data_IF_442002487691
#
_entry.id   IF_442002487691
#
_cell.length_a   1.000
_cell.length_b   1.000
_cell.length_c   1.000
_cell.angle_alpha   90.00
_cell.angle_beta   90.00
_cell.angle_gamma   90.00
#
_symmetry.space_group_name_H-M   'P 1'
#
loop_
_entity.id
_entity.type
_entity.pdbx_description
1 polymer ?
#
# COMPACT_ATOMS: atom_id res chain seq x y z
N UNK A 1 0.97 28.07 -29.90
CA UNK A 1 -0.20 27.80 -30.01
C UNK A 1 -0.74 26.25 -30.62
N UNK A 2 -0.33 25.11 -29.95
CA UNK A 2 -0.98 23.90 -30.34
C UNK A 2 -2.16 23.45 -29.96
N UNK A 3 -3.32 23.95 -31.04
CA UNK A 3 -4.90 23.43 -31.15
C UNK A 3 -4.97 22.05 -31.62
N UNK A 4 -4.78 21.61 -30.48
CA UNK A 4 -5.44 20.45 -30.05
C UNK A 4 -6.81 20.73 -30.58
N UNK A 5 -6.61 19.47 -31.88
CA UNK A 5 -7.90 19.55 -32.80
C UNK A 5 -8.73 18.83 -31.82
N UNK A 6 -10.41 19.80 -32.42
CA UNK A 6 -11.74 19.31 -31.21
C UNK A 6 -12.18 18.46 -32.00
N UNK A 7 -12.52 17.31 -31.45
CA UNK A 7 -13.35 15.69 -32.28
C UNK A 7 -14.95 15.82 -31.32
N UNK A 8 -15.76 15.54 -31.40
CA UNK A 8 -16.86 15.61 -30.66
C UNK A 8 -17.38 14.11 -30.15
N UNK A 9 -17.76 13.73 -29.65
CA UNK A 9 -18.38 12.57 -28.81
C UNK A 9 -19.53 11.74 -29.90
N UNK A 10 -19.33 10.37 -30.27
CA UNK A 10 -19.70 10.07 -31.14
C UNK A 10 -21.02 9.01 -30.60
N UNK A 11 -20.24 7.83 -30.09
CA UNK A 11 -20.49 6.92 -29.35
C UNK A 11 -21.65 7.03 -28.15
N UNK A 12 -22.10 6.39 -27.75
CA UNK A 12 -23.05 6.23 -26.10
C UNK A 12 -21.80 6.36 -25.02
N UNK A 13 -20.80 5.60 -25.45
CA UNK A 13 -20.18 5.94 -23.82
C UNK A 13 -19.02 6.94 -24.13
N UNK A 14 -18.99 7.18 -25.38
CA UNK A 14 -17.87 8.43 -25.76
C UNK A 14 -18.94 10.13 -24.50
N UNK A 15 -20.51 10.03 -24.96
CA UNK A 15 -21.19 10.77 -24.94
C UNK A 15 -21.20 11.08 -23.08
N UNK A 16 -21.70 9.77 -22.84
CA UNK A 16 -21.68 9.02 -20.94
C UNK A 16 -20.09 10.19 -20.49
N UNK A 17 -19.17 9.62 -20.95
CA UNK A 17 -17.62 10.31 -20.14
C UNK A 17 -17.60 11.55 -20.50
N UNK A 18 -17.55 12.26 -21.62
CA UNK A 18 -17.55 13.51 -21.91
C UNK A 18 -18.75 14.61 -20.84
N UNK A 19 -19.75 13.87 -20.68
CA UNK A 19 -21.32 14.55 -19.80
C UNK A 19 -20.73 14.40 -18.62
N UNK A 20 -19.97 13.27 -18.10
CA UNK A 20 -19.10 12.88 -16.76
C UNK A 20 -18.10 13.54 -16.31
N UNK A 21 -17.36 14.11 -17.21
CA UNK A 21 -16.39 14.74 -17.24
C UNK A 21 -16.36 16.22 -16.82
N UNK A 22 -17.42 16.52 -17.90
CA UNK A 22 -17.82 18.56 -17.87
C UNK A 22 -18.61 18.28 -16.56
N UNK A 23 -19.36 17.34 -15.77
CA UNK A 23 -19.82 17.65 -14.66
C UNK A 23 -19.21 17.87 -13.24
N UNK A 24 -17.83 16.99 -13.23
CA UNK A 24 -16.71 16.62 -12.49
C UNK A 24 -15.81 17.42 -12.77
N UNK A 25 -15.62 18.64 -13.50
CA UNK A 25 -14.61 19.08 -13.50
C UNK A 25 -15.16 20.92 -13.89
N UNK A 26 -16.28 20.77 -13.59
CA UNK A 26 -17.02 22.05 -13.79
C UNK A 26 -16.47 22.67 -15.41
N UNK A 27 -16.36 21.99 -16.24
CA UNK A 27 -16.32 22.68 -17.68
C UNK A 27 -17.70 22.92 -18.78
N UNK A 28 -18.04 24.35 -18.69
CA UNK A 28 -19.03 24.82 -19.78
C UNK A 28 -18.70 24.97 -20.88
N UNK A 29 -17.29 24.84 -21.13
CA UNK A 29 -16.96 24.60 -22.61
C UNK A 29 -16.73 23.03 -23.50
N UNK A 30 -16.41 22.95 -24.40
CA UNK A 30 -16.35 21.92 -25.26
C UNK A 30 -15.15 21.28 -24.76
N UNK A 31 -15.33 19.40 -24.62
CA UNK A 31 -14.45 18.75 -24.38
C UNK A 31 -14.72 17.67 -25.46
N UNK A 32 -13.15 18.12 -26.37
CA UNK A 32 -12.51 16.65 -27.51
C UNK A 32 -12.42 15.43 -27.09
N UNK A 33 -12.95 14.57 -27.24
CA UNK A 33 -12.85 12.80 -27.33
C UNK A 33 -11.41 12.88 -27.44
N UNK A 34 -10.60 13.73 -27.84
CA UNK A 34 -9.32 13.70 -27.91
C UNK A 34 -8.00 14.46 -26.41
N UNK A 35 -9.32 14.88 -25.64
CA UNK A 35 -8.65 15.57 -24.50
C UNK A 35 -8.43 14.39 -23.40
N UNK A 36 -6.88 14.89 -22.74
CA UNK A 36 -6.30 14.20 -21.73
C UNK A 36 -7.30 14.37 -20.59
N UNK A 37 -7.59 13.63 -19.58
CA UNK A 37 -8.82 14.01 -18.71
C UNK A 37 -7.62 14.69 -17.26
N UNK A 38 -6.63 14.14 -17.07
CA UNK A 38 -5.42 15.20 -16.26
C UNK A 38 -5.16 16.75 -16.60
N UNK A 39 -4.97 17.18 -18.35
CA UNK A 39 -4.91 17.72 -18.62
C UNK A 39 -5.81 18.85 -18.76
N UNK A 40 -7.08 18.32 -18.53
CA UNK A 40 -8.35 19.40 -18.41
C UNK A 40 -8.65 19.35 -17.03
N UNK A 41 -7.36 19.30 -15.93
CA UNK A 41 -7.75 19.61 -14.22
C UNK A 41 -8.17 18.45 -13.65
N UNK A 42 -8.24 17.20 -14.18
CA UNK A 42 -8.21 16.04 -13.46
C UNK A 42 -7.76 15.76 -12.58
N UNK A 43 -7.79 15.09 -11.00
CA UNK A 43 -6.94 14.84 -10.15
C UNK A 43 -7.56 13.34 -9.32
N UNK A 44 -6.38 12.63 -8.30
CA UNK A 44 -6.65 11.40 -7.81
C UNK A 44 -8.83 11.32 -7.52
N UNK A 45 -8.84 12.02 -6.94
CA UNK A 45 -10.45 12.39 -6.34
C UNK A 45 -10.85 12.25 -7.71
N UNK A 46 -10.85 12.95 -8.71
CA UNK A 46 -12.16 13.22 -9.26
C UNK A 46 -11.94 11.83 -10.47
N UNK A 47 -10.84 11.30 -10.14
CA UNK A 47 -11.07 9.97 -11.06
C UNK A 47 -11.67 8.99 -10.95
N UNK A 48 -11.10 9.00 -9.05
CA UNK A 48 -12.24 7.79 -7.95
C UNK A 48 -13.67 8.65 -8.49
N UNK A 49 -13.97 9.71 -8.73
CA UNK A 49 -15.50 10.22 -8.60
C UNK A 49 -16.29 9.91 -10.46
N UNK A 50 -14.68 9.66 -10.76
CA UNK A 50 -15.23 9.36 -12.77
C UNK A 50 -15.39 8.11 -12.85
N UNK A 51 -14.94 7.23 -11.60
CA UNK A 51 -14.76 5.82 -12.02
C UNK A 51 -15.93 5.29 -11.40
N UNK A 52 -16.67 6.08 -10.11
CA UNK A 52 -17.62 5.79 -9.47
C UNK A 52 -19.23 5.83 -10.52
N UNK A 53 -18.94 7.02 -10.93
CA UNK A 53 -20.13 7.47 -11.89
C UNK A 53 -20.56 6.68 -13.26
N UNK A 54 -19.06 6.46 -14.10
CA UNK A 54 -18.94 5.29 -14.92
C UNK A 54 -19.30 3.94 -14.89
N UNK A 55 -19.04 3.37 -13.47
CA UNK A 55 -18.93 1.92 -13.06
C UNK A 55 -18.24 1.08 -13.48
N UNK A 56 -16.76 1.75 -13.58
CA UNK A 56 -15.58 1.44 -14.22
C UNK A 56 -14.45 1.42 -13.00
N UNK A 57 -13.56 0.70 -13.23
CA UNK A 57 -12.34 1.52 -12.40
C UNK A 57 -11.48 2.33 -12.30
N UNK A 58 -11.60 3.20 -11.32
CA UNK A 58 -10.61 4.70 -11.32
C UNK A 58 -9.04 4.33 -12.17
N UNK A 59 -8.16 3.20 -11.84
CA UNK A 59 -7.04 2.72 -12.89
C UNK A 59 -7.43 2.96 -13.95
N UNK A 60 -8.21 2.32 -14.77
CA UNK A 60 -8.48 3.01 -16.15
C UNK A 60 -8.39 4.21 -16.69
N UNK A 61 -8.66 5.16 -16.02
CA UNK A 61 -8.32 6.70 -15.79
C UNK A 61 -6.95 6.71 -16.43
N UNK A 62 -6.12 6.19 -15.49
CA UNK A 62 -4.72 6.70 -15.48
C UNK A 62 -3.88 5.60 -16.72
N UNK A 63 -4.52 4.54 -16.96
CA UNK A 63 -4.18 3.72 -18.11
C UNK A 63 -4.67 4.20 -19.49
N UNK A 64 -5.72 4.94 -19.36
CA UNK A 64 -6.34 5.25 -20.70
C UNK A 64 -6.74 6.85 -20.68
N UNK A 65 -5.38 7.91 -19.82
CA UNK A 65 -6.45 9.08 -19.73
C UNK A 65 -6.61 9.80 -20.83
N UNK A 66 -6.93 9.99 -22.25
CA UNK A 66 -7.39 10.26 -23.33
C UNK A 66 -8.88 9.56 -23.68
N UNK A 67 -10.04 10.31 -23.75
CA UNK A 67 -11.29 9.62 -23.66
C UNK A 67 -11.84 8.95 -24.12
N UNK A 68 -10.87 9.12 -25.87
CA UNK A 68 -11.21 8.15 -26.71
C UNK A 68 -10.97 6.98 -26.03
N UNK A 69 -9.74 6.57 -25.84
CA UNK A 69 -9.14 5.52 -25.70
C UNK A 69 -9.87 4.65 -24.75
N UNK A 70 -10.33 5.64 -23.31
CA UNK A 70 -10.78 5.50 -22.29
C UNK A 70 -12.17 4.14 -22.57
N UNK A 71 -13.23 5.39 -23.81
CA UNK A 71 -14.08 4.72 -24.35
C UNK A 71 -14.26 3.91 -24.96
N UNK A 72 -12.69 3.15 -25.92
CA UNK A 72 -12.79 2.21 -26.98
C UNK A 72 -12.25 0.82 -25.70
N UNK A 73 -11.47 1.39 -24.48
CA UNK A 73 -10.85 0.30 -24.00
C UNK A 73 -12.49 -0.74 -23.01
N UNK A 74 -13.51 0.75 -22.48
CA UNK A 74 -14.91 0.29 -21.84
C UNK A 74 -15.93 -0.51 -22.60
N UNK A 75 -15.66 -0.28 -24.04
CA UNK A 75 -16.31 -1.09 -24.98
C UNK A 75 -15.74 -1.69 -25.82
N UNK A 76 -14.68 -2.39 -25.59
CA UNK A 76 -13.91 -3.57 -26.25
C UNK A 76 -13.50 -4.73 -24.92
N UNK A 77 -13.97 -6.08 -25.53
CA UNK A 77 -13.30 -6.77 -24.90
C UNK A 77 -12.08 -7.38 -25.24
N UNK A 78 -10.67 -6.97 -24.47
CA UNK A 78 -9.22 -6.87 -24.93
C UNK A 78 -8.77 -8.31 -24.21
N UNK A 79 -9.11 -9.34 -25.37
CA UNK A 79 -7.85 -10.89 -25.16
C UNK A 79 -6.70 -10.13 -24.24
N UNK A 80 -6.32 -10.61 -22.85
CA UNK A 80 -5.49 -10.35 -22.41
C UNK A 80 -4.32 -11.63 -22.45
N UNK A 81 -3.41 -10.95 -22.26
CA UNK A 81 -2.06 -12.05 -22.35
C UNK A 81 -1.95 -12.71 -20.78
N UNK A 82 -2.18 -13.67 -20.74
CA UNK A 82 -1.93 -14.55 -19.26
C UNK A 82 -0.03 -14.50 -19.16
N UNK A 83 -0.31 -13.97 -17.77
CA UNK A 83 1.14 -13.63 -16.93
C UNK A 83 1.35 -15.16 -17.08
N UNK A 84 3.22 -15.71 -17.17
CA UNK A 84 3.74 -16.76 -17.05
C UNK A 84 3.76 -17.05 -16.00
N UNK A 85 2.94 -18.61 -16.05
CA UNK A 85 2.92 -19.62 -14.60
C UNK A 85 4.29 -19.78 -14.45
N UNK A 86 4.93 -19.30 -13.29
CA UNK A 86 6.61 -19.37 -12.80
C UNK A 86 6.62 -19.75 -11.61
N UNK A 87 7.60 -20.78 -11.47
CA UNK A 87 8.37 -21.52 -10.60
C UNK A 87 8.87 -20.89 -9.28
N UNK A 88 8.12 -19.40 -9.36
CA UNK A 88 8.38 -18.56 -7.73
C UNK A 88 8.25 -19.27 -6.49
N UNK A 89 7.19 -20.01 -6.46
CA UNK A 89 6.74 -20.43 -5.14
C UNK A 89 7.97 -21.56 -4.74
N UNK A 90 8.20 -22.34 -5.78
CA UNK A 90 9.34 -23.11 -5.06
C UNK A 90 10.80 -22.46 -5.01
N UNK A 91 10.88 -21.40 -5.38
CA UNK A 91 12.27 -21.09 -5.42
C UNK A 91 12.73 -20.21 -3.72
N UNK A 92 11.04 -19.63 -3.43
CA UNK A 92 10.95 -18.97 -1.92
C UNK A 92 11.71 -20.33 -1.38
N UNK A 93 10.92 -21.54 -1.37
CA UNK A 93 11.30 -22.82 -0.12
C UNK A 93 12.62 -23.41 -0.41
N UNK A 94 13.37 -23.12 -1.46
CA UNK A 94 14.89 -23.64 -2.13
C UNK A 94 15.93 -23.00 -0.50
N UNK A 95 15.87 -21.71 -0.80
CA UNK A 95 16.68 -20.92 -0.36
C UNK A 95 16.23 -19.74 1.45
N UNK A 96 15.26 -20.53 1.73
CA UNK A 96 14.71 -20.07 3.11
C UNK A 96 15.89 -20.59 4.08
N UNK A 97 15.15 -19.40 5.03
CA UNK A 97 16.05 -19.58 6.65
C UNK A 97 17.50 -20.00 6.82
N UNK A 98 18.33 -19.10 5.88
CA UNK A 98 19.59 -19.15 6.18
C UNK A 98 20.15 -18.29 6.68
N UNK A 99 21.43 -18.91 7.74
CA UNK A 99 22.03 -18.22 8.95
C UNK A 99 22.70 -16.71 8.17
N UNK A 100 22.27 -15.65 9.39
CA UNK A 100 23.19 -14.15 8.56
C UNK A 100 24.54 -13.97 8.68
N UNK A 101 25.45 -13.84 7.56
CA UNK A 101 26.65 -13.59 7.34
C UNK A 101 27.04 -12.62 8.29
N UNK A 102 26.49 -11.81 8.99
CA UNK A 102 26.99 -10.89 9.58
C UNK A 102 26.26 -10.56 10.54
N UNK A 103 26.48 -9.53 11.84
CA UNK A 103 25.39 -8.95 12.79
C UNK A 103 25.14 -7.62 11.87
N UNK A 104 23.96 -7.04 12.53
CA UNK A 104 23.11 -5.69 12.10
C UNK A 104 24.14 -4.60 12.59
N UNK A 105 24.77 -3.92 12.16
CA UNK A 105 25.53 -2.34 12.49
C UNK A 105 25.55 -1.01 11.56
N UNK A 106 25.96 -1.34 10.38
CA UNK A 106 25.94 -0.52 9.37
C UNK A 106 24.58 -0.61 8.43
N UNK A 107 23.35 0.33 8.90
CA UNK A 107 22.12 0.07 8.13
C UNK A 107 21.79 1.20 7.49
N UNK A 108 21.04 0.85 6.02
CA UNK A 108 20.88 2.16 5.26
C UNK A 108 19.59 1.85 5.00
N UNK A 109 18.96 3.15 5.75
CA UNK A 109 17.18 3.29 5.56
C UNK A 109 16.43 3.98 4.30
N UNK A 110 15.55 3.24 3.77
CA UNK A 110 14.98 4.60 2.77
C UNK A 110 13.59 4.15 3.18
N UNK A 111 13.34 5.62 2.74
CA UNK A 111 11.72 5.59 3.01
C UNK A 111 11.72 6.53 4.46
N UNK A 112 12.92 6.72 5.32
CA UNK A 112 12.78 7.57 6.81
C UNK A 112 11.56 8.82 6.85
N UNK A 113 11.58 9.26 5.79
CA UNK A 113 9.98 10.48 5.48
C UNK A 113 9.03 9.83 5.53
N UNK A 114 8.22 8.37 5.48
CA UNK A 114 7.22 8.09 5.28
C UNK A 114 6.42 7.73 7.04
N UNK A 115 5.42 7.24 6.58
CA UNK A 115 4.82 6.64 7.80
C UNK A 115 5.58 5.86 9.02
N UNK A 116 5.56 4.48 8.17
CA UNK A 116 6.14 3.05 8.63
C UNK A 116 7.92 3.28 8.63
N UNK A 117 8.54 3.81 8.04
CA UNK A 117 9.97 4.02 8.08
C UNK A 117 10.53 5.26 8.83
N UNK A 118 9.63 6.20 9.15
CA UNK A 118 10.28 6.56 10.41
C UNK A 118 10.05 5.95 11.82
N UNK A 119 8.97 5.35 11.65
CA UNK A 119 9.02 4.61 13.52
C UNK A 119 9.84 3.52 13.07
N UNK A 120 10.30 2.92 12.01
CA UNK A 120 11.56 1.67 11.73
C UNK A 120 12.86 2.86 12.27
N UNK A 121 13.15 3.86 11.87
CA UNK A 121 14.13 4.52 12.56
C UNK A 121 13.97 4.41 14.12
N UNK A 122 12.78 5.22 14.33
CA UNK A 122 13.13 4.83 15.65
C UNK A 122 13.13 4.15 16.27
N UNK A 123 13.04 3.16 16.08
CA UNK A 123 13.05 1.73 16.59
C UNK A 123 14.30 1.26 16.69
N UNK A 124 15.09 1.24 15.52
CA UNK A 124 16.47 1.41 15.51
C UNK A 124 17.64 1.88 16.63
N UNK A 125 17.23 3.32 16.85
CA UNK A 125 17.66 4.13 17.40
C UNK A 125 17.64 3.64 18.77
N UNK A 126 17.20 2.67 19.08
CA UNK A 126 17.06 2.12 20.21
C UNK A 126 18.10 1.47 20.98
N UNK A 127 19.13 0.94 19.50
CA UNK A 127 20.25 0.07 20.00
C UNK A 127 21.31 0.86 19.34
N UNK A 128 22.17 1.31 20.21
CA UNK A 128 23.18 2.03 20.70
C UNK A 128 24.50 1.83 19.40
N UNK A 129 24.67 -0.11 19.11
CA UNK A 129 25.55 -0.34 18.57
C UNK A 129 25.28 -0.61 17.30
N UNK A 130 24.08 0.18 16.66
CA UNK A 130 23.54 -0.01 15.38
C UNK A 130 23.85 1.63 14.92
N UNK A 131 24.64 1.70 13.45
CA UNK A 131 24.90 2.68 13.04
C UNK A 131 23.67 2.91 11.97
N UNK A 132 22.56 4.23 11.29
CA UNK A 132 21.55 4.21 10.44
C UNK A 132 22.18 5.36 9.73
N UNK A 133 22.08 5.21 8.40
CA UNK A 133 22.21 6.18 7.18
C UNK A 133 20.87 6.28 6.48
N UNK A 134 20.04 7.51 7.09
CA UNK A 134 19.04 7.77 5.94
C UNK A 134 19.11 8.26 4.80
N UNK A 135 18.84 7.47 3.77
CA UNK A 135 18.67 7.99 2.65
C UNK A 135 17.43 9.03 2.25
N UNK A 136 17.53 10.07 2.07
CA UNK A 136 16.61 11.27 1.78
C UNK A 136 16.83 11.73 0.30
N UNK A 137 15.75 12.84 0.35
CA UNK A 137 15.22 13.64 -1.19
C UNK A 137 15.50 15.05 -0.27
N UNK A 138 14.96 15.62 1.13
CA UNK A 138 15.25 16.91 1.73
C UNK A 138 14.71 16.45 2.99
N UNK A 139 16.22 17.20 3.53
CA UNK A 139 16.77 16.96 4.68
C UNK A 139 15.86 17.42 6.49
N UNK A 140 15.34 18.62 5.59
CA UNK A 140 14.30 19.73 6.23
C UNK A 140 12.95 18.90 6.96
N UNK A 141 12.60 18.54 5.49
CA UNK A 141 11.39 17.35 5.75
C UNK A 141 10.99 16.49 6.32
N UNK A 142 12.51 15.76 6.38
CA UNK A 142 13.30 14.39 7.38
C UNK A 142 12.91 15.01 8.92
N UNK A 143 13.35 15.68 9.20
CA UNK A 143 13.55 16.28 10.65
C UNK A 143 12.10 17.21 11.32
N UNK A 144 11.44 17.45 10.34
CA UNK A 144 10.32 18.17 10.23
C UNK A 144 9.10 16.73 10.69
N UNK A 145 9.11 16.05 10.09
CA UNK A 145 8.33 14.17 9.62
C UNK A 145 8.56 13.94 10.99
N UNK A 146 9.72 13.98 11.72
CA UNK A 146 11.01 13.00 12.67
C UNK A 146 10.25 13.81 13.91
N UNK A 147 10.08 14.74 14.07
CA UNK A 147 9.64 15.94 15.22
C UNK A 147 8.25 15.48 15.50
N UNK A 148 7.10 15.42 14.53
CA UNK A 148 6.02 15.15 13.85
C UNK A 148 5.99 14.39 14.92
N UNK A 149 6.28 12.86 14.49
CA UNK A 149 6.33 11.76 15.01
C UNK A 149 6.37 11.52 16.51
N UNK A 150 7.60 12.12 16.65
CA UNK A 150 7.98 11.68 18.02
C UNK A 150 8.49 12.87 19.39
N UNK A 151 7.66 14.14 19.02
CA UNK A 151 7.90 15.25 19.80
C UNK A 151 9.11 15.47 19.95
N UNK A 152 10.47 14.56 19.10
CA UNK A 152 11.67 14.78 19.62
C UNK A 152 13.08 14.85 18.13
N UNK A 153 14.05 15.82 18.36
CA UNK A 153 14.68 16.31 17.33
C UNK A 153 15.57 14.82 16.93
N UNK A 154 16.17 14.66 15.42
CA UNK A 154 16.50 13.41 14.87
C UNK A 154 18.11 13.20 15.97
N UNK A 155 18.26 12.32 16.27
CA UNK A 155 18.91 12.49 16.77
C UNK A 155 20.56 12.19 16.30
N UNK A 156 21.42 13.23 16.82
CA UNK A 156 22.88 13.30 16.34
C UNK A 156 23.34 12.34 15.56
N UNK A 157 23.63 10.51 16.13
CA UNK A 157 24.28 9.76 15.21
C UNK A 157 23.22 9.22 14.14
N UNK A 158 22.29 9.88 13.81
CA UNK A 158 21.92 9.85 12.47
C UNK A 158 22.48 10.54 11.50
N UNK A 159 22.87 9.10 10.18
CA UNK A 159 23.83 9.72 9.32
C UNK A 159 22.74 10.59 8.68
N UNK A 160 22.50 11.47 7.43
CA UNK A 160 21.99 12.05 6.59
C UNK A 160 22.18 11.51 5.23
N UNK A 161 22.08 10.85 4.20
CA UNK A 161 22.19 11.09 2.89
C UNK A 161 21.62 10.85 1.76
N UNK A 162 21.69 12.57 1.23
CA UNK A 162 20.95 13.56 0.19
C UNK A 162 20.80 12.87 -1.50
N UNK A 163 19.90 12.00 -1.56
CA UNK A 163 19.54 11.19 -2.71
C UNK A 163 18.15 10.63 -3.33
N UNK A 164 18.26 9.79 -4.75
CA UNK A 164 16.80 9.21 -5.04
C UNK A 164 16.96 8.20 -5.35
N UNK A 165 16.31 7.14 -5.14
CA UNK A 165 16.18 5.71 -5.10
C UNK A 165 15.81 5.88 -6.67
N UNK A 166 15.42 6.36 -7.76
CA UNK A 166 14.78 6.52 -9.37
C UNK A 166 15.84 6.76 -10.02
N UNK A 167 17.25 7.12 -9.04
CA UNK A 167 18.58 7.36 -10.17
C UNK A 167 19.44 6.05 -9.87
N UNK A 168 20.32 5.73 -10.85
CA UNK A 168 21.83 5.21 -10.81
C UNK A 168 22.17 5.48 -9.87
N UNK A 169 22.73 4.56 -8.73
CA UNK A 169 23.80 4.90 -7.65
C UNK A 169 23.12 5.86 -6.45
N UNK A 170 21.52 5.64 -6.70
CA UNK A 170 20.38 6.67 -5.87
C UNK A 170 20.95 8.31 -5.97
N UNK A 171 21.29 8.55 -7.19
CA UNK A 171 22.09 10.11 -7.92
C UNK A 171 22.83 10.91 -7.06
N UNK A 172 23.73 10.06 -5.86
CA UNK A 172 25.22 10.24 -5.28
C UNK A 172 26.29 10.41 -6.26
N UNK A 173 26.91 10.97 -5.92
CA UNK A 173 28.75 10.45 -6.18
C UNK A 173 29.01 9.34 -6.58
N UNK A 174 30.20 8.73 -7.61
CA UNK A 174 30.22 7.60 -7.82
C UNK A 174 31.12 7.67 -6.42
N UNK A 175 32.15 8.46 -6.02
CA UNK A 175 33.38 8.14 -5.11
C UNK A 175 32.28 7.77 -3.77
N UNK A 176 31.53 8.66 -3.04
CA UNK A 176 30.56 8.45 -2.06
C UNK A 176 29.67 6.84 -2.35
N UNK A 177 29.01 7.00 -3.42
CA UNK A 177 28.43 5.33 -3.28
C UNK A 177 29.11 4.23 -3.07
N UNK A 178 30.48 4.42 -3.54
CA UNK A 178 31.44 3.27 -3.63
C UNK A 178 31.87 3.09 -1.60
N UNK A 179 31.65 4.05 -1.16
CA UNK A 179 32.61 4.62 0.49
C UNK A 179 31.18 4.02 1.31
N UNK A 180 30.38 4.11 0.73
CA UNK A 180 28.97 3.49 1.24
C UNK A 180 28.76 2.09 1.25
N UNK A 181 29.06 1.69 -0.23
CA UNK A 181 29.33 -0.21 -0.28
C UNK A 181 30.23 -0.81 0.46
N UNK A 182 31.24 0.01 1.23
CA UNK A 182 32.32 -0.61 1.74
C UNK A 182 31.68 -1.21 3.19
N UNK A 183 30.66 -0.23 3.81
CA UNK A 183 30.73 -0.19 4.95
C UNK A 183 29.31 -0.96 4.97
N UNK A 184 28.06 -0.76 4.84
CA UNK A 184 26.82 -0.93 4.07
C UNK A 184 26.47 -2.34 4.89
N UNK A 185 26.54 -3.24 5.83
CA UNK A 185 25.85 -4.86 6.03
C UNK A 185 24.35 -4.93 5.85
N UNK A 186 23.49 -3.91 5.76
CA UNK A 186 21.94 -3.53 6.07
C UNK A 186 21.21 -2.85 5.33
N UNK A 187 20.43 -3.21 4.64
CA UNK A 187 19.97 -2.24 3.50
C UNK A 187 17.92 -2.29 3.96
N UNK A 188 17.39 -1.39 4.81
CA UNK A 188 15.76 -1.36 4.85
C UNK A 188 14.90 -0.56 3.95
N UNK A 189 14.50 -1.27 3.26
CA UNK A 189 14.09 -0.65 1.75
C UNK A 189 12.74 -0.48 2.02
N UNK A 190 12.21 0.71 2.58
CA UNK A 190 10.77 0.87 2.91
C UNK A 190 10.27 2.27 2.32
N UNK A 191 10.90 2.78 1.20
CA UNK A 191 10.18 3.70 0.17
C UNK A 191 9.32 3.03 -0.93
N UNK A 192 8.25 3.81 -0.93
CA UNK A 192 7.72 3.50 -1.79
C UNK A 192 6.48 4.80 -2.35
N UNK A 193 6.19 4.78 -3.46
CA UNK A 193 5.16 5.26 -4.09
C UNK A 193 3.83 4.39 -3.48
N UNK A 194 2.69 5.06 -2.51
CA UNK A 194 1.78 4.44 -2.00
C UNK A 194 0.72 4.64 -2.34
N UNK A 195 0.45 5.65 -3.57
CA UNK A 195 -1.24 5.97 -3.69
C UNK A 195 -1.79 5.12 -4.61
N UNK A 196 -2.96 4.40 -3.89
CA UNK A 196 -3.89 3.50 -4.69
C UNK A 196 -4.35 3.74 -5.99
N UNK A 197 -4.15 4.77 -6.79
CA UNK A 197 -4.36 5.30 -8.38
C UNK A 197 -3.46 6.08 -8.93
N UNK A 198 -2.70 6.08 -9.41
CA UNK A 198 -1.62 6.80 -10.47
C UNK A 198 -1.33 6.32 -11.57
N UNK A 199 0.09 7.20 -12.24
CA UNK A 199 0.66 6.65 -13.00
C UNK A 199 1.58 5.82 -13.55
N UNK A 200 0.92 4.21 -13.88
CA UNK A 200 1.96 3.57 -13.55
C UNK A 200 3.18 3.54 -13.76
N UNK A 201 3.86 4.55 -14.53
CA UNK A 201 5.65 5.16 -15.10
C UNK A 201 6.16 4.96 -13.54
N UNK A 202 5.32 6.12 -13.19
CA UNK A 202 5.82 6.89 -11.65
C UNK A 202 6.11 5.31 -10.78
N UNK A 203 5.16 5.04 -10.50
CA UNK A 203 4.92 3.62 -9.37
C UNK A 203 6.14 2.76 -9.84
N UNK A 204 6.21 2.10 -11.19
CA UNK A 204 7.26 1.13 -11.50
C UNK A 204 8.74 2.10 -11.45
N UNK A 205 8.74 3.76 -11.76
CA UNK A 205 9.98 3.95 -11.20
C UNK A 205 10.62 4.06 -10.05
N UNK A 206 9.67 3.97 -8.78
CA UNK A 206 9.66 4.11 -7.57
C UNK A 206 9.80 2.97 -6.73
N UNK A 207 8.45 2.07 -7.07
CA UNK A 207 8.77 0.97 -6.27
C UNK A 207 9.10 -0.06 -6.90
N UNK A 208 9.56 -0.31 -8.25
CA UNK A 208 10.01 -1.45 -9.13
C UNK A 208 11.47 -1.22 -9.17
N UNK A 209 12.20 -0.20 -9.86
CA UNK A 209 13.14 0.12 -10.44
C UNK A 209 13.70 0.62 -8.72
N UNK A 210 13.12 1.13 -8.32
CA UNK A 210 13.98 1.93 -6.75
C UNK A 210 14.39 0.65 -6.14
N UNK A 211 13.61 -0.42 -6.11
CA UNK A 211 13.87 -1.42 -5.75
C UNK A 211 15.12 -2.40 -6.28
N UNK A 212 15.67 -2.52 -7.79
CA UNK A 212 16.73 -2.60 -8.38
C UNK A 212 17.66 -2.01 -7.82
N UNK A 213 17.75 -0.57 -7.70
CA UNK A 213 18.57 0.07 -7.33
C UNK A 213 19.17 -0.16 -5.61
N UNK A 214 18.40 -0.70 -4.96
CA UNK A 214 18.79 -1.39 -3.47
C UNK A 214 19.03 -2.92 -3.65
N UNK A 215 18.85 -3.56 -4.84
CA UNK A 215 19.56 -4.74 -5.00
C UNK A 215 21.12 -4.81 -5.11
N UNK A 216 21.08 -3.45 -6.15
CA UNK A 216 22.25 -3.35 -7.06
C UNK A 216 23.59 -2.87 -5.68
N UNK A 217 22.81 -2.29 -4.84
CA UNK A 217 23.91 -1.85 -3.32
C UNK A 217 23.98 -2.86 -2.56
N UNK A 218 23.02 -3.74 -2.17
CA UNK A 218 23.27 -5.17 -1.35
C UNK A 218 24.02 -6.56 -2.32
N UNK A 219 24.48 -5.90 -3.29
CA UNK A 219 25.00 -6.85 -4.44
C UNK A 219 26.41 -6.40 -4.12
N UNK A 220 26.41 -5.07 -4.34
CA UNK A 220 27.86 -4.17 -4.20
C UNK A 220 28.60 -4.43 -2.95
N UNK A 221 27.76 -4.15 -1.74
CA UNK A 221 28.09 -4.30 -0.15
C UNK A 221 27.97 -5.35 0.02
N UNK A 222 27.74 -6.34 -0.49
CA UNK A 222 27.15 -7.76 0.47
C UNK A 222 26.28 -7.85 1.71
N UNK A 223 25.66 -6.96 1.39
CA UNK A 223 24.41 -6.39 2.23
C UNK A 223 23.47 -7.03 2.16
N UNK A 224 22.73 -7.71 3.31
CA UNK A 224 21.75 -8.05 3.57
C UNK A 224 20.30 -7.00 3.29
N UNK A 225 19.12 -6.89 2.74
CA UNK A 225 18.19 -6.48 2.18
C UNK A 225 17.01 -6.61 3.03
N UNK A 226 15.96 -5.70 3.39
CA UNK A 226 15.12 -6.51 4.46
C UNK A 226 13.84 -5.08 3.46
N UNK A 227 12.98 -5.64 2.82
CA UNK A 227 12.45 -5.46 1.52
C UNK A 227 10.93 -5.23 2.56
N UNK A 228 10.47 -3.92 2.78
CA UNK A 228 9.11 -3.64 2.94
C UNK A 228 8.05 -3.97 2.18
N UNK A 229 7.67 -4.98 2.00
CA UNK A 229 6.02 -4.89 1.15
C UNK A 229 5.27 -5.30 1.67
N UNK A 230 3.84 -5.65 0.82
CA UNK A 230 2.03 -5.46 1.47
C UNK A 230 1.69 -6.81 1.56
N UNK A 231 1.33 -7.23 2.56
CA UNK A 231 -0.05 -8.34 2.34
C UNK A 231 -0.88 -8.30 1.30
N UNK A 232 -1.23 -6.92 0.83
CA UNK A 232 -2.45 -6.78 -0.57
C UNK A 232 -1.32 -7.74 -1.87
N UNK A 233 -0.11 -7.95 -1.59
CA UNK A 233 0.04 -8.93 -3.02
C UNK A 233 -0.35 -10.27 -2.73
N UNK A 234 -1.31 -10.56 -1.85
CA UNK A 234 -2.26 -11.61 -1.82
C UNK A 234 -2.98 -11.34 -2.83
N UNK A 235 -3.31 -10.52 -3.52
CA UNK A 235 -4.77 -10.09 -4.11
C UNK A 235 -5.91 -9.81 -3.69
N UNK A 236 -6.00 -10.08 -1.73
CA UNK A 236 -6.92 -9.55 -0.99
C UNK A 236 -7.65 -8.24 -2.16
N UNK A 237 -8.99 -8.45 -2.18
CA UNK A 237 -10.01 -7.37 -2.44
C UNK A 237 -9.89 -7.24 -3.63
N UNK A 238 -8.60 -7.53 -4.36
CA UNK A 238 -8.64 -7.35 -6.16
C UNK A 238 -9.06 -8.61 -7.10
N UNK A 239 -8.83 -9.57 -6.92
CA UNK A 239 -8.97 -11.31 -7.26
C UNK A 239 -10.16 -11.69 -7.59
N UNK A 240 -11.13 -12.30 -8.09
CA UNK A 240 -12.04 -13.35 -8.08
C UNK A 240 -11.52 -14.57 -8.72
N UNK A 241 -10.77 -15.17 -7.92
CA UNK A 241 -10.46 -16.34 -7.42
C UNK A 241 -11.39 -17.47 -6.71
N UNK A 242 -11.71 -18.89 -7.50
CA UNK A 242 -12.13 -19.57 -6.97
C UNK A 242 -11.37 -20.33 -5.76
N UNK A 243 -11.35 -20.06 -4.63
CA UNK A 243 -10.26 -20.69 -3.65
C UNK A 243 -11.03 -21.50 -2.96
N UNK A 244 -11.51 -22.45 -3.42
CA UNK A 244 -11.68 -23.98 -2.94
C UNK A 244 -10.31 -24.59 -2.52
N UNK A 245 -9.07 -24.35 -2.65
CA UNK A 245 -7.93 -24.86 -2.41
C UNK A 245 -6.37 -24.48 -2.23
N UNK A 246 -6.22 -23.02 -1.80
CA UNK A 246 -5.32 -22.11 -1.58
C UNK A 246 -5.57 -21.48 -0.33
N UNK A 247 -4.34 -21.57 0.45
CA UNK A 247 -4.27 -20.54 1.47
C UNK A 247 -2.97 -19.64 0.95
N UNK A 248 -3.27 -18.07 1.23
CA UNK A 248 -2.19 -17.53 1.55
C UNK A 248 -0.91 -17.39 2.48
N UNK A 249 -0.45 -17.86 2.29
CA UNK A 249 1.18 -17.69 3.76
C UNK A 249 2.57 -17.36 2.83
N UNK A 250 2.98 -17.74 3.84
CA UNK A 250 4.84 -16.79 3.98
C UNK A 250 5.45 -17.61 2.60
N UNK A 251 4.80 -18.99 1.96
CA UNK A 251 5.90 -19.53 1.66
C UNK A 251 4.92 -19.22 -0.14
N UNK A 252 4.15 -18.52 -0.37
CA UNK A 252 3.51 -18.32 -1.10
C UNK A 252 3.74 -16.85 -1.71
N UNK A 253 3.91 -16.55 -3.01
CA UNK A 253 3.79 -15.66 -4.12
C UNK A 253 2.70 -15.36 -4.56
N UNK A 254 2.10 -16.34 -5.30
CA UNK A 254 1.40 -16.27 -6.82
C UNK A 254 0.62 -17.87 -7.12
N UNK A 255 -0.57 -17.16 -6.92
CA UNK A 255 -2.06 -18.14 -6.62
C UNK A 255 -2.61 -18.01 -7.92
N UNK A 256 -2.55 -17.67 -8.97
CA UNK A 256 -3.21 -17.06 -9.76
C UNK A 256 -3.61 -15.75 -9.98
N UNK A 257 -3.46 -14.79 -9.00
CA UNK A 257 -3.66 -13.12 -8.81
C UNK A 257 -3.45 -12.61 -9.96
N UNK A 258 -4.39 -11.64 -10.26
CA UNK A 258 -3.96 -10.42 -11.71
C UNK A 258 -3.90 -9.31 -10.78
N UNK A 259 -3.07 -8.38 -11.27
CA UNK A 259 -3.20 -6.92 -9.93
C UNK A 259 -3.12 -5.83 -11.06
N UNK A 260 -3.71 -6.21 -12.07
CA UNK A 260 -4.11 -4.74 -13.14
C UNK A 260 -4.94 -3.71 -12.42
N UNK A 261 -5.69 -3.90 -11.74
CA UNK A 261 -6.63 -2.79 -11.19
C UNK A 261 -6.00 -2.26 -9.89
N UNK A 262 -4.58 -2.12 -9.57
CA UNK A 262 -4.24 -2.17 -8.43
C UNK A 262 -2.62 -1.84 -8.98
N UNK A 263 -2.26 -0.65 -9.92
CA UNK A 263 -0.59 -0.86 -9.71
C UNK A 263 0.28 -0.86 -8.42
N UNK A 264 -0.02 -0.02 -7.18
CA UNK A 264 0.68 -0.30 -6.20
C UNK A 264 0.81 -1.84 -6.02
N UNK A 265 -0.28 -2.46 -5.73
CA UNK A 265 -0.20 -3.60 -5.60
C UNK A 265 0.71 -4.76 -6.37
N UNK A 266 0.69 -4.02 -7.72
CA UNK A 266 1.58 -4.39 -9.09
C UNK A 266 2.83 -4.48 -8.92
N UNK A 267 3.58 -3.32 -8.65
CA UNK A 267 4.74 -3.25 -8.45
C UNK A 267 5.23 -3.62 -6.99
N UNK A 268 4.68 -3.43 -6.09
CA UNK A 268 5.06 -4.74 -5.09
C UNK A 268 5.19 -6.12 -5.51
N UNK A 269 4.65 -6.72 -5.99
CA UNK A 269 4.18 -8.07 -6.42
C UNK A 269 5.62 -8.38 -7.47
N UNK A 270 5.85 -7.68 -8.17
CA UNK A 270 6.93 -7.56 -9.48
C UNK A 270 8.36 -7.19 -8.59
N UNK A 271 8.63 -6.35 -7.46
CA UNK A 271 9.68 -6.29 -6.73
C UNK A 271 9.84 -7.79 -5.64
N UNK A 272 9.14 -8.30 -5.16
CA UNK A 272 8.56 -9.77 -4.58
C UNK A 272 9.51 -10.70 -5.19
N UNK A 273 8.83 -10.32 -6.61
CA UNK A 273 9.07 -11.46 -7.40
C UNK A 273 10.73 -11.18 -8.06
N UNK A 274 11.00 -10.12 -8.17
CA UNK A 274 12.45 -9.99 -8.63
C UNK A 274 13.69 -10.07 -7.53
N UNK A 275 13.14 -9.70 -6.22
CA UNK A 275 13.80 -10.03 -5.27
C UNK A 275 13.91 -11.65 -5.05
N UNK A 276 12.84 -12.47 -5.04
CA UNK A 276 13.03 -14.12 -4.82
C UNK A 276 13.96 -14.40 -6.18
N UNK A 277 13.93 -14.12 -7.20
CA UNK A 277 14.98 -14.60 -8.48
C UNK A 277 16.41 -14.17 -7.97
N UNK A 278 16.50 -13.17 -7.68
CA UNK A 278 17.62 -12.88 -6.88
C UNK A 278 18.28 -13.14 -5.90
N UNK A 279 17.43 -13.66 -4.94
CA UNK A 279 17.99 -14.86 -4.10
C UNK A 279 18.68 -16.09 -4.30
N UNK A 280 17.98 -16.72 -6.19
CA UNK A 280 18.71 -17.50 -6.55
C UNK A 280 20.36 -17.40 -6.98
N UNK A 281 20.79 -15.82 -7.28
CA UNK A 281 22.10 -15.65 -7.33
C UNK A 281 22.90 -15.17 -6.26
N UNK A 282 22.11 -15.22 -5.16
CA UNK A 282 23.07 -14.81 -3.86
C UNK A 282 22.67 -13.88 -3.40
N UNK A 283 21.58 -13.33 -3.29
CA UNK A 283 21.26 -11.94 -2.78
C UNK A 283 20.34 -12.58 -1.16
N UNK A 284 20.98 -12.21 -0.20
CA UNK A 284 20.09 -12.00 0.89
C UNK A 284 19.28 -10.99 1.39
N UNK A 285 18.17 -11.74 1.33
CA UNK A 285 17.05 -10.85 1.32
C UNK A 285 15.48 -11.23 2.43
N UNK A 286 14.82 -10.32 2.97
CA UNK A 286 14.16 -10.48 3.93
C UNK A 286 12.99 -9.87 3.61
N UNK A 287 11.53 -10.48 3.33
CA UNK A 287 10.34 -9.92 2.73
C UNK A 287 9.44 -9.54 3.49
N UNK A 288 8.78 -8.43 3.83
CA UNK A 288 8.12 -7.74 4.89
C UNK A 288 6.28 -7.59 4.84
N UNK A 289 5.70 -8.44 4.64
CA UNK A 289 4.00 -8.02 3.96
C UNK A 289 3.45 -7.39 5.18
N UNK A 290 3.52 -6.03 4.73
CA UNK A 290 2.72 -5.23 5.96
C UNK A 290 1.19 -5.04 5.82
N UNK A 291 0.81 -5.24 7.19
CA UNK A 291 -0.85 -5.32 6.89
C UNK A 291 -1.43 -4.04 6.15
N UNK A 292 -2.65 -3.17 6.73
CA UNK A 292 -3.02 -1.87 6.93
C UNK A 292 -2.63 -0.95 7.92
N UNK A 293 -1.55 -0.54 7.80
CA UNK A 293 -1.36 0.61 8.97
C UNK A 293 -1.94 1.59 9.47
N UNK A 294 -2.07 1.63 10.55
CA UNK A 294 -2.72 2.31 11.76
C UNK A 294 -2.37 3.36 12.43
N UNK A 295 -3.02 4.02 13.77
CA UNK A 295 -2.30 4.82 14.80
C UNK A 295 -1.50 4.26 15.44
N UNK A 296 -0.47 4.72 16.01
CA UNK A 296 0.51 4.10 17.04
C UNK A 296 -0.62 3.48 17.89
N UNK A 297 -0.19 2.54 18.30
CA UNK A 297 -0.88 1.62 19.97
C UNK A 297 -0.81 2.66 20.78
N UNK A 298 0.51 3.06 21.36
CA UNK A 298 1.26 3.86 21.86
C UNK A 298 0.40 5.12 22.81
N UNK A 299 -0.04 5.92 21.08
CA UNK A 299 -0.55 7.10 22.15
C UNK A 299 -1.79 7.68 20.52
N UNK A 300 -1.48 7.11 19.86
CA UNK A 300 -3.16 7.33 18.88
C UNK A 300 -2.44 8.37 17.99
N UNK A 301 -1.06 8.24 17.76
CA UNK A 301 -0.66 9.55 16.76
C UNK A 301 -0.51 8.75 15.16
N UNK A 302 -0.72 9.77 14.39
CA UNK A 302 -1.50 8.93 13.05
C UNK A 302 -0.58 9.41 11.83
N UNK A 303 -0.66 9.31 11.02
CA UNK A 303 0.39 9.95 9.59
C UNK A 303 -0.48 11.50 9.48
N UNK A 304 0.76 12.01 9.05
CA UNK A 304 0.37 13.73 8.57
C UNK A 304 -0.98 13.81 7.59
N UNK A 305 -0.92 12.58 6.69
CA UNK A 305 -2.13 12.73 5.52
C UNK A 305 -3.42 11.62 6.03
N UNK A 306 -3.99 12.28 7.08
CA UNK A 306 -4.96 10.82 7.65
C UNK A 306 -6.18 10.90 6.97
N UNK A 307 -6.39 11.91 6.11
CA UNK A 307 -7.48 12.25 5.47
C UNK A 307 -7.38 12.01 4.35
N UNK A 308 -6.23 10.99 3.65
CA UNK A 308 -6.02 10.26 2.34
C UNK A 308 -5.79 8.86 3.02
N UNK A 309 -6.04 8.63 4.49
CA UNK A 309 -5.54 7.17 4.16
C UNK A 309 -7.59 6.65 4.24
N UNK A 310 -7.20 5.39 3.18
CA UNK A 310 -8.32 4.67 2.80
C UNK A 310 -9.27 3.78 4.00
N UNK A 311 -8.41 3.37 5.07
CA UNK A 311 -9.00 2.63 5.51
C UNK A 311 -9.61 3.56 6.54
N UNK A 312 -9.00 4.65 7.12
CA UNK A 312 -9.76 5.63 8.14
C UNK A 312 -11.33 6.43 7.45
N UNK A 313 -11.29 6.32 5.80
CA UNK A 313 -12.00 7.42 5.57
C UNK A 313 -13.13 6.36 5.26
N UNK A 314 -13.00 4.87 4.57
CA UNK A 314 -13.86 3.86 5.16
C UNK A 314 -14.86 3.17 6.21
N UNK A 315 -13.97 3.32 7.03
CA UNK A 315 -14.66 3.46 8.56
C UNK A 315 -15.52 5.00 9.18
N UNK A 316 -15.35 6.15 8.20
CA UNK A 316 -15.82 7.03 8.61
C UNK A 316 -17.06 6.89 7.29
N UNK A 317 -17.14 6.72 6.45
CA UNK A 317 -18.66 6.72 5.37
C UNK A 317 -19.27 5.46 5.61
N UNK A 318 -18.81 4.71 6.26
CA UNK A 318 -19.54 3.71 7.04
C UNK A 318 -20.27 4.67 8.13
N UNK A 319 -19.52 5.15 9.07
CA UNK A 319 -19.93 5.70 10.30
C UNK A 319 -20.90 6.34 10.31
N UNK A 320 -21.03 7.42 8.86
CA UNK A 320 -22.14 8.37 8.26
C UNK A 320 -23.35 8.06 8.27
N UNK A 321 -22.82 6.78 7.24
CA UNK A 321 -24.23 6.00 6.41
C UNK A 321 -24.69 4.75 7.49
N UNK A 322 -24.27 4.35 7.84
CA UNK A 322 -25.02 3.39 8.99
C UNK A 322 -25.71 2.24 7.82
N UNK A 323 -24.99 2.19 7.21
CA UNK A 323 -25.78 0.53 6.24
C UNK A 323 -24.65 -0.05 5.90
N UNK A 324 -24.73 -1.16 5.32
CA UNK A 324 -24.47 -2.25 4.86
C UNK A 324 -24.81 -3.69 4.21
N UNK A 325 -23.87 -4.34 3.86
CA UNK A 325 -24.39 -5.68 2.48
C UNK A 325 -24.08 -6.29 3.62
N UNK A 326 -24.81 -8.01 3.36
CA UNK A 326 -24.45 -9.02 4.49
C UNK A 326 -22.59 -9.72 3.77
N UNK A 327 -22.48 -9.43 2.70
CA UNK A 327 -21.12 -9.96 2.37
C UNK A 327 -20.45 -9.02 3.10
N UNK A 328 -20.33 -7.33 2.65
CA UNK A 328 -19.15 -6.69 3.79
C UNK A 328 -19.14 -7.01 5.48
N UNK A 329 -20.01 -7.19 5.48
CA UNK A 329 -20.41 -8.12 7.42
C UNK A 329 -19.20 -9.06 7.44
N UNK A 330 -19.21 -10.01 6.50
CA UNK A 330 -18.14 -11.18 6.91
C UNK A 330 -16.33 -10.83 6.71
N UNK A 331 -16.59 -9.62 6.23
CA UNK A 331 -14.92 -8.95 6.22
C UNK A 331 -14.09 -8.81 6.73
N UNK A 332 -12.78 -9.14 7.00
CA UNK A 332 -11.85 -8.51 8.62
C UNK A 332 -11.13 -7.77 7.95
N UNK A 333 -11.32 -6.63 9.26
CA UNK A 333 -10.49 -5.24 9.30
C UNK A 333 -9.49 -5.18 10.19
N UNK A 334 -8.51 -5.11 9.61
CA UNK A 334 -6.72 -5.16 10.00
C UNK A 334 -6.49 -3.92 10.31
N UNK A 335 -6.09 -3.89 11.89
CA UNK A 335 -5.77 -2.51 12.19
C UNK A 335 -4.27 -3.13 12.64
N UNK A 336 -3.32 -3.09 11.93
CA UNK A 336 -2.14 -3.04 11.93
C UNK A 336 -0.96 -1.79 12.54
N UNK A 337 -0.51 -1.70 13.93
CA UNK A 337 -0.25 -0.35 14.39
C UNK A 337 1.38 -0.26 14.17
N UNK A 338 1.65 0.92 13.74
CA UNK A 338 2.80 1.20 12.83
C UNK A 338 4.00 0.98 14.11
N UNK A 339 3.31 1.46 15.58
CA UNK A 339 4.53 1.51 16.31
C UNK A 339 5.03 0.10 16.82
N UNK A 340 4.08 -1.00 16.72
CA UNK A 340 4.00 -2.48 16.59
C UNK A 340 4.91 -2.99 15.33
N UNK A 341 4.15 -2.63 14.19
CA UNK A 341 4.31 -3.08 12.72
C UNK A 341 6.27 -2.79 12.60
N UNK A 342 6.98 -1.47 12.97
CA UNK A 342 8.10 -1.25 13.09
C UNK A 342 9.28 -1.95 14.39
N UNK A 343 8.17 -2.46 15.42
CA UNK A 343 9.02 -2.96 16.29
C UNK A 343 9.44 -4.27 15.60
N UNK A 344 8.04 -5.27 15.10
CA UNK A 344 8.40 -6.48 14.68
C UNK A 344 9.34 -6.26 13.89
N UNK A 345 9.06 -5.43 12.97
CA UNK A 345 10.43 -5.37 11.45
C UNK A 345 11.43 -5.49 11.97
N UNK A 346 12.15 -4.20 12.85
CA UNK A 346 13.53 -3.90 13.43
C UNK A 346 13.85 -5.75 14.35
N UNK A 347 13.24 -5.97 15.27
CA UNK A 347 13.10 -7.12 15.70
C UNK A 347 13.58 -8.46 15.15
N UNK A 348 13.12 -9.13 14.05
CA UNK A 348 12.88 -9.85 12.54
C UNK A 348 14.70 -9.15 12.13
N UNK A 349 14.72 -8.42 11.68
CA UNK A 349 15.91 -7.32 10.59
C UNK A 349 17.23 -7.86 11.82
N UNK A 350 17.01 -7.65 13.19
CA UNK A 350 18.08 -7.99 14.42
C UNK A 350 18.62 -9.61 14.15
N UNK A 351 17.38 -10.36 14.44
CA UNK A 351 17.55 -11.37 15.07
C UNK A 351 17.08 -12.80 14.86
N UNK A 352 16.65 -12.51 13.49
CA UNK A 352 16.46 -13.38 12.90
C UNK A 352 17.06 -14.00 11.32
N UNK A 353 16.86 -14.89 10.95
CA UNK A 353 17.62 -15.63 9.86
C UNK A 353 17.10 -15.07 8.20
N UNK A 354 17.85 -14.93 7.64
CA UNK A 354 17.56 -14.56 6.33
C UNK A 354 16.77 -15.04 5.50
N UNK A 355 16.61 -14.64 3.77
CA UNK A 355 15.59 -15.12 2.99
C UNK A 355 14.13 -16.07 3.50
N UNK A 356 13.92 -15.45 4.55
CA UNK A 356 12.47 -15.18 4.43
C UNK A 356 11.43 -14.22 3.98
N UNK A 357 10.31 -14.81 4.40
CA UNK A 357 8.73 -14.05 4.21
C UNK A 357 8.39 -13.86 4.67
N UNK A 358 7.76 -12.37 5.66
CA UNK A 358 6.65 -12.43 6.84
C UNK A 358 5.44 -11.70 6.68
N UNK A 359 4.69 -11.93 7.40
CA UNK A 359 3.10 -11.65 7.07
C UNK A 359 3.26 -10.88 8.40
N UNK A 360 3.02 -9.34 8.40
CA UNK A 360 3.26 -8.34 9.39
C UNK A 360 2.23 -7.58 9.39
N UNK A 361 0.64 -8.45 9.82
CA UNK A 361 -0.34 -7.94 10.08
C UNK A 361 -0.85 -8.46 11.21
N UNK A 362 -1.53 -7.65 12.02
CA UNK A 362 -2.66 -7.92 13.66
C UNK A 362 -3.25 -9.12 13.36
N UNK A 363 -3.24 -10.37 13.80
CA UNK A 363 -4.26 -11.55 13.71
C UNK A 363 -5.32 -10.95 14.55
N UNK A 364 -5.47 -10.19 15.35
CA UNK A 364 -6.79 -9.60 16.24
C UNK A 364 -7.58 -9.06 15.40
N UNK A 365 -7.91 -9.56 14.28
CA UNK A 365 -8.75 -8.41 13.04
C UNK A 365 -10.47 -8.44 13.87
N UNK A 366 -10.44 -7.15 13.25
CA UNK A 366 -11.87 -6.95 14.00
C UNK A 366 -13.30 -7.49 12.59
N UNK A 367 -13.92 -8.18 12.63
CA UNK A 367 -15.42 -8.28 11.53
C UNK A 367 -16.07 -6.99 11.45
N UNK A 368 -16.38 -6.67 10.34
CA UNK A 368 -16.98 -5.78 10.00
C UNK A 368 -18.35 -6.25 10.72
N UNK A 369 -18.64 -6.86 10.68
CA UNK A 369 -20.39 -7.12 11.72
C UNK A 369 -20.04 -6.69 13.03
N UNK A 370 -18.98 -6.57 13.51
CA UNK A 370 -18.90 -6.08 15.16
C UNK A 370 -18.63 -4.87 15.27
N UNK A 371 -18.83 -3.62 14.22
CA UNK A 371 -18.43 -2.41 14.60
C UNK A 371 -19.87 -2.05 14.70
N UNK A 372 -20.82 -2.16 14.76
CA UNK A 372 -22.51 -1.94 15.34
C UNK A 372 -21.82 -1.93 16.69
N UNK A 373 -21.61 -3.15 17.28
CA UNK A 373 -21.58 -3.22 18.42
C UNK A 373 -20.37 -2.59 18.96
N UNK A 374 -19.25 -2.36 18.53
CA UNK A 374 -18.17 -1.34 19.25
C UNK A 374 -18.47 0.10 19.50
N UNK A 375 -19.56 0.50 18.36
CA UNK A 375 -19.95 1.83 18.58
C UNK A 375 -21.28 1.63 19.74
N UNK A 376 -22.24 0.88 19.59
CA UNK A 376 -23.31 1.19 20.51
C UNK A 376 -22.36 1.16 21.84
N UNK A 377 -21.23 0.13 22.14
CA UNK A 377 -20.83 0.26 23.49
C UNK A 377 -20.44 1.47 23.68
N UNK A 378 -19.79 2.19 22.54
CA UNK A 378 -19.12 3.46 23.22
C UNK A 378 -20.28 4.83 23.52
N UNK A 379 -21.77 4.75 23.49
CA UNK A 379 -22.49 5.46 23.34
C UNK A 379 -23.94 6.07 22.51
N UNK A 380 -22.89 5.40 21.22
CA UNK A 380 -23.78 5.81 19.51
C UNK A 380 -24.74 4.95 19.37
N UNK A 381 -26.10 4.82 19.82
CA UNK A 381 -26.97 4.28 19.89
C UNK A 381 -27.69 4.07 18.36
N UNK A 382 -27.22 4.91 17.64
CA UNK A 382 -27.89 5.23 16.24
C UNK A 382 -28.52 3.79 15.20
N UNK A 383 -29.42 3.96 14.90
CA UNK A 383 -29.83 2.83 13.98
C UNK A 383 -28.57 2.37 13.32
N UNK A 384 -28.16 0.78 12.71
CA UNK A 384 -27.99 0.46 11.27
C UNK A 384 -28.35 -0.56 10.55
N UNK A 385 -28.40 -0.32 9.28
CA UNK A 385 -29.33 -1.27 8.46
C UNK A 385 -28.24 -2.01 7.88
N UNK A 386 -28.67 -3.53 7.51
CA UNK A 386 -28.24 -4.54 6.93
C UNK A 386 -29.44 -4.15 5.40
N UNK A 387 -28.56 -3.55 4.14
CA UNK A 387 -29.74 -3.61 3.16
C UNK A 387 -29.01 -4.49 1.95
N UNK A 388 -29.52 -4.62 1.30
CA UNK A 388 -29.54 -5.60 0.10
C UNK A 388 -28.47 -4.70 -0.80
N UNK A 389 -28.00 -5.02 -2.32
CA UNK A 389 -26.53 -4.64 -2.96
C UNK A 389 -27.37 -3.44 -3.90
N UNK A 390 -28.62 -3.58 -4.20
CA UNK A 390 -29.09 -2.36 -5.10
C UNK A 390 -29.67 -1.13 -4.33
N UNK A 391 -30.24 -1.51 -2.62
CA UNK A 391 -30.41 -0.32 -2.06
C UNK A 391 -29.29 0.34 -1.95
N UNK A 392 -28.36 -0.09 -1.12
CA UNK A 392 -26.50 -0.17 -1.24
C UNK A 392 -26.27 1.29 -2.12
N UNK A 393 -25.99 0.29 -3.32
CA UNK A 393 -25.96 1.47 -4.65
C UNK A 393 -26.85 2.61 -4.82
N UNK A 394 -27.97 2.94 -4.69
CA UNK A 394 -29.14 3.71 -5.14
C UNK A 394 -28.52 4.81 -3.88
N UNK A 395 -28.24 4.11 -2.43
CA UNK A 395 -27.81 5.19 -1.07
C UNK A 395 -26.87 5.34 -1.39
N UNK A 396 -25.58 5.04 -2.00
CA UNK A 396 -24.02 5.82 -2.04
C UNK A 396 -24.76 6.85 -3.32
N UNK A 397 -25.18 6.53 -4.26
CA UNK A 397 -25.00 7.21 -5.70
C UNK A 397 -25.88 8.72 -5.23
N UNK A 398 -27.00 8.35 -4.35
CA UNK A 398 -27.12 9.69 -3.19
C UNK A 398 -26.20 10.94 -2.65
N UNK A 399 -25.59 10.15 -2.45
CA UNK A 399 -24.49 10.71 -1.23
C UNK A 399 -22.98 10.66 -1.79
N UNK A 400 -22.69 10.60 -3.07
CA UNK A 400 -21.64 10.25 -3.60
C UNK A 400 -20.69 11.51 -3.31
N UNK A 401 -21.12 13.15 -3.58
CA UNK A 401 -20.65 14.49 -3.10
C UNK A 401 -19.64 14.13 -1.80
N UNK A 402 -20.23 13.46 -0.96
CA UNK A 402 -19.70 13.33 0.31
C UNK A 402 -17.85 12.63 -0.10
N UNK A 403 -16.51 12.56 0.12
CA UNK A 403 -15.06 12.10 -0.04
C UNK A 403 -15.36 10.77 0.79
N UNK A 404 -15.47 10.46 2.03
CA UNK A 404 -15.44 9.19 2.54
C UNK A 404 -16.80 8.30 2.49
N UNK A 405 -17.73 8.82 1.96
CA UNK A 405 -18.83 7.88 1.65
C UNK A 405 -18.43 7.44 0.16
N UNK A 406 -18.08 8.34 -0.95
CA UNK A 406 -17.63 7.93 -2.41
C UNK A 406 -16.40 6.69 -2.00
N UNK A 407 -15.41 6.83 -0.76
CA UNK A 407 -14.48 5.86 -0.78
C UNK A 407 -14.63 4.66 -0.06
N UNK A 408 -15.79 4.74 0.89
CA UNK A 408 -16.84 3.57 1.19
C UNK A 408 -17.35 2.68 0.23
N UNK A 409 -18.47 3.25 -0.53
CA UNK A 409 -18.80 3.41 -1.67
C UNK A 409 -17.81 2.16 -2.70
N UNK A 410 -17.10 2.98 -3.21
CA UNK A 410 -15.48 2.00 -3.90
C UNK A 410 -15.18 0.74 -3.32
N UNK A 411 -15.02 1.10 -2.09
CA UNK A 411 -14.51 -0.28 -1.47
C UNK A 411 -15.51 -1.15 -1.40
N UNK A 412 -16.74 -1.17 -1.31
CA UNK A 412 -17.54 -2.19 -1.30
C UNK A 412 -18.03 -2.69 -2.75
N UNK A 413 -17.93 -1.74 -4.24
CA UNK A 413 -17.48 -2.57 -5.37
C UNK A 413 -16.42 -3.34 -5.22
N UNK A 414 -15.13 -3.32 -4.83
CA UNK A 414 -13.91 -3.75 -4.84
C UNK A 414 -14.45 -5.05 -3.89
N UNK A 415 -14.56 -5.24 -2.59
CA UNK A 415 -15.18 -6.12 -2.13
C UNK A 415 -16.22 -6.80 -2.56
N UNK A 416 -17.44 -6.38 -3.77
CA UNK A 416 -18.48 -7.15 -4.22
C UNK A 416 -17.53 -7.96 -5.02
N UNK A 417 -16.29 -7.68 -5.66
CA UNK A 417 -15.99 -8.33 -7.13
C UNK A 417 -14.58 -8.96 -6.85
N UNK A 418 -14.51 -9.22 -5.02
CA UNK A 418 -13.82 -10.70 -5.30
C UNK A 418 -14.67 -11.43 -3.80
N UNK A 419 -13.70 -12.50 -3.57
CA UNK A 419 -14.02 -13.30 -2.25
C UNK A 419 -12.59 -13.03 -1.75
N UNK A 420 -12.99 -12.57 0.15
CA UNK A 420 -11.72 -12.81 0.67
C UNK A 420 -10.67 -14.13 0.77
N UNK A 421 -9.18 -14.17 0.73
CA UNK A 421 -8.27 -15.06 0.32
C UNK A 421 -8.22 -15.46 2.04
N UNK A 422 -7.94 -17.02 2.50
CA UNK A 422 -7.67 -17.03 3.64
C UNK A 422 -6.14 -16.79 3.33
N UNK A 423 -5.67 -16.05 4.49
CA UNK A 423 -4.49 -15.32 4.55
C UNK A 423 -4.34 -16.43 6.02
N UNK A 424 -2.61 -16.82 6.71
CA UNK A 424 -1.68 -17.13 7.39
C UNK A 424 -0.46 -16.85 7.55
N UNK A 425 -0.60 -16.38 8.49
CA UNK A 425 1.19 -15.54 9.21
C UNK A 425 1.74 -16.56 10.15
N UNK A 426 1.26 -17.98 10.73
CA UNK A 426 1.50 -18.27 11.75
C UNK A 426 2.94 -18.48 11.78
N UNK A 427 3.82 -18.69 10.98
CA UNK A 427 5.74 -18.64 11.02
C UNK A 427 5.77 -17.83 11.02
N UNK A 428 5.29 -16.48 11.02
CA UNK A 428 5.31 -15.14 11.14
C UNK A 428 5.07 -14.68 12.93
N UNK A 429 4.05 -15.32 13.46
CA UNK A 429 3.78 -15.68 14.55
C UNK A 429 4.38 -15.98 15.52
N UNK A 430 5.15 -17.21 15.16
CA UNK A 430 5.77 -18.14 15.78
C UNK A 430 7.36 -17.64 16.14
N UNK A 431 7.87 -17.03 14.66
CA UNK A 431 8.99 -16.38 15.09
C UNK A 431 8.86 -15.30 16.38
N UNK A 432 7.88 -14.01 15.93
CA UNK A 432 7.83 -12.91 16.55
C UNK A 432 8.13 -13.49 18.23
N UNK A 433 6.90 -14.47 18.53
CA UNK A 433 6.52 -15.02 19.90
C UNK A 433 8.19 -15.27 20.70
N UNK A 434 9.50 -15.97 19.97
CA UNK A 434 10.41 -16.13 20.18
C UNK A 434 11.39 -14.82 20.43
N UNK A 435 10.87 -13.57 19.96
CA UNK A 435 11.40 -12.52 20.11
C UNK A 435 10.87 -11.78 20.67
N UNK A 436 9.74 -12.00 21.72
CA UNK A 436 9.15 -11.93 22.87
C UNK A 436 8.43 -10.45 22.60
N UNK A 437 7.76 -10.64 21.29
CA UNK A 437 6.85 -10.10 20.79
C UNK A 437 5.56 -10.38 20.26
N UNK A 438 4.35 -9.69 20.86
CA UNK A 438 3.41 -10.25 20.21
C UNK A 438 2.32 -9.13 20.20
N UNK A 439 1.32 -8.89 19.06
CA UNK A 439 0.39 -8.16 18.81
C UNK A 439 -0.69 -7.66 19.70
N UNK A 440 -1.21 -6.34 19.99
CA UNK A 440 -2.10 -6.00 21.06
C UNK A 440 -3.35 -6.64 20.32
N UNK A 441 -4.17 -6.59 21.08
CA UNK A 441 -5.83 -6.75 20.85
C UNK A 441 -5.60 -5.20 20.19
N UNK A 442 -6.85 -5.01 19.27
CA UNK A 442 -7.42 -4.25 19.20
C UNK A 442 -9.31 -3.55 19.66
N UNK A 443 -8.75 -2.52 20.76
CA UNK A 443 -9.40 -2.42 21.60
C UNK A 443 -10.54 -1.40 20.99
N UNK A 444 -11.78 -1.27 21.42
CA UNK A 444 -12.84 -0.02 21.40
C UNK A 444 -12.73 1.23 20.92
N UNK A 445 -12.36 1.28 22.28
CA UNK A 445 -11.86 2.61 22.34
C UNK A 445 -10.65 3.40 21.36
N UNK A 446 -9.79 2.37 21.09
CA UNK A 446 -9.45 2.87 20.07
C UNK A 446 -9.65 2.52 18.14
N UNK A 447 -10.24 1.87 18.01
CA UNK A 447 -11.00 2.36 16.47
C UNK A 447 -11.60 3.39 16.56
N UNK A 448 -12.63 4.08 17.74
CA UNK A 448 -13.25 5.00 17.97
C UNK A 448 -12.29 6.59 17.78
N UNK A 449 -11.37 6.18 18.27
CA UNK A 449 -10.27 7.37 18.24
C UNK A 449 -9.40 7.56 16.57
N UNK A 450 -9.57 6.34 16.51
CA UNK A 450 -8.65 6.20 14.79
C UNK A 450 -9.62 7.02 13.81
N UNK A 451 -11.15 7.11 13.79
CA UNK A 451 -11.83 7.06 12.91
C UNK A 451 -12.30 9.29 13.28
N UNK A 452 -11.73 9.05 14.72
CA UNK A 452 -11.98 10.58 15.12
C UNK A 452 -13.50 11.01 16.01
N UNK A 453 -14.28 9.68 16.18
CA UNK A 453 -15.07 10.01 16.79
C UNK A 453 -14.89 10.33 18.13
N UNK A 454 -14.39 11.57 18.82
CA UNK A 454 -13.99 12.00 20.06
C UNK A 454 -15.10 11.29 21.28
N UNK A 455 -14.79 10.44 21.99
CA UNK A 455 -15.69 9.98 22.81
C UNK A 455 -15.43 11.04 23.72
#
# INVERSE_FOLDING_TARGET
EDTVEYIAATTKTQKKIVKVVSELLDIEGRISILDNFFALGGSSLTALKLGAKLKIQAQWVYEYPILVELATFIDGNVEQKQEEQVEVNSWILKNQNQERRSPVKEVVLTGATGFLGSHILFELLKHKDIHVTCLIRNEEKFRTIYKFYFNEEVPSGVSVLIGDITKEYMGIEKSVYRKLAEKVDTVIHAAANVHHVGDLKEFMNTNYMGTEVMIKLCKDADASLQFISSYAVSGIAVVPVDFKQHVFNEDTLYIGQEYKQNVYVHTKYLSEKKIIMERQNGIRANIYRIGCLTSRKSDGVFQLNEGDNGLRNRLRGLWKTRIYTKKMAQYPIDFTYVDECAQAVVKLTLYSKENNIYQLYNPNMVRFADLEEVYNRNGFLDKWSLVSQEEFNEQMDSMVSDKEIAEYAFYHSMAMASTPIPMDCKKTLNQLRKLSFQWSNVEDRYIMQFIGANI
#
